data_IF_075237553834
#
_entry.id   IF_075237553834
#
_cell.length_a   1.000
_cell.length_b   1.000
_cell.length_c   1.000
_cell.angle_alpha   90.00
_cell.angle_beta   90.00
_cell.angle_gamma   90.00
#
_symmetry.space_group_name_H-M   'P 1'
#
loop_
_entity.id
_entity.type
_entity.pdbx_description
1 polymer ?
#
# COMPACT_ATOMS: atom_id res chain seq x y z
N UNK A 1 58.45 3.29 29.13
CA UNK A 1 58.45 2.24 27.77
C UNK A 1 57.40 1.12 28.06
N UNK A 2 55.81 1.09 29.04
CA UNK A 2 54.63 0.44 29.22
C UNK A 2 53.56 0.79 29.41
N UNK A 3 53.59 2.07 28.05
CA UNK A 3 52.51 2.68 27.76
C UNK A 3 52.06 3.05 26.25
N UNK A 4 52.73 2.65 25.39
CA UNK A 4 52.93 2.82 24.28
C UNK A 4 52.16 1.58 23.25
N UNK A 5 51.96 0.22 23.98
CA UNK A 5 51.49 -1.27 23.82
C UNK A 5 50.00 -1.22 23.76
N UNK A 6 49.09 -0.30 24.46
CA UNK A 6 47.48 -0.77 24.37
C UNK A 6 47.25 0.05 23.46
N UNK A 7 47.39 1.43 22.86
CA UNK A 7 46.60 2.08 22.21
C UNK A 7 46.61 1.39 20.54
N UNK A 8 47.50 0.53 20.23
CA UNK A 8 47.90 -0.13 18.89
C UNK A 8 47.30 -1.64 18.54
N UNK A 9 46.76 -1.97 19.42
CA UNK A 9 45.44 -3.15 20.38
C UNK A 9 44.06 -2.76 20.06
N UNK A 10 43.24 -1.82 20.37
CA UNK A 10 42.35 -1.18 20.07
C UNK A 10 42.08 -0.18 18.44
N UNK A 11 42.92 0.02 18.24
CA UNK A 11 42.69 0.59 16.33
C UNK A 11 42.61 -0.87 15.92
N UNK A 12 43.35 -2.26 15.62
CA UNK A 12 43.46 -3.14 15.01
C UNK A 12 41.95 -3.70 15.21
N UNK A 13 41.19 -4.08 16.80
CA UNK A 13 39.81 -4.28 16.75
C UNK A 13 38.79 -3.07 16.38
N UNK A 14 39.16 -2.29 16.03
CA UNK A 14 37.93 -1.20 15.31
C UNK A 14 38.22 -1.08 13.57
N UNK A 15 39.16 -1.60 13.61
CA UNK A 15 39.45 -1.81 11.51
C UNK A 15 39.01 -2.88 11.08
N UNK A 16 38.95 -4.10 12.20
CA UNK A 16 38.06 -5.06 11.64
C UNK A 16 36.16 -5.33 11.69
N UNK A 17 35.99 -4.17 12.75
CA UNK A 17 34.64 -4.16 12.29
C UNK A 17 33.83 -3.15 11.50
N UNK A 18 34.69 -2.65 11.31
CA UNK A 18 34.00 -1.11 9.89
C UNK A 18 34.30 -2.17 8.03
N UNK A 19 35.06 -3.17 8.38
CA UNK A 19 35.05 -4.13 6.95
C UNK A 19 34.45 -5.29 6.66
N UNK A 20 33.13 -5.66 7.55
CA UNK A 20 32.65 -6.76 8.05
C UNK A 20 31.15 -6.39 7.61
N UNK A 21 30.88 -5.05 7.26
CA UNK A 21 29.36 -4.70 7.23
C UNK A 21 28.93 -4.06 5.33
N UNK A 22 29.76 -4.07 4.84
CA UNK A 22 29.95 -4.26 2.90
C UNK A 22 29.54 -5.34 2.52
N UNK A 23 29.26 -6.40 2.81
CA UNK A 23 28.99 -7.72 2.04
C UNK A 23 27.44 -8.22 2.82
N UNK A 24 26.46 -7.41 3.44
CA UNK A 24 24.91 -7.76 3.72
C UNK A 24 24.78 -7.74 1.59
N UNK A 25 25.47 -8.42 1.12
CA UNK A 25 24.31 -8.98 -0.16
C UNK A 25 22.76 -8.93 0.13
N UNK A 26 22.22 -8.04 0.19
CA UNK A 26 20.51 -8.50 0.00
C UNK A 26 19.75 -9.36 -0.92
N UNK A 27 19.45 -10.50 -0.27
CA UNK A 27 18.97 -11.32 -1.13
C UNK A 27 18.45 -11.20 -2.50
N UNK A 28 19.07 -11.80 -3.75
CA UNK A 28 18.64 -11.71 -4.83
C UNK A 28 17.38 -12.34 -5.11
N UNK A 29 16.61 -11.63 -6.04
CA UNK A 29 15.16 -12.16 -6.57
C UNK A 29 15.16 -13.34 -7.01
N UNK A 30 16.28 -14.28 -6.89
CA UNK A 30 16.23 -15.66 -7.23
C UNK A 30 15.65 -16.48 -5.77
N UNK A 31 15.72 -16.00 -4.69
CA UNK A 31 15.53 -16.60 -3.28
C UNK A 31 13.83 -16.61 -3.15
N UNK A 32 13.06 -16.11 -3.94
CA UNK A 32 11.88 -16.04 -4.28
C UNK A 32 11.40 -16.68 -5.34
N UNK A 33 9.87 -17.07 -5.00
CA UNK A 33 9.02 -17.43 -6.24
C UNK A 33 8.71 -16.41 -7.37
N UNK A 34 9.01 -16.32 -8.52
CA UNK A 34 8.76 -16.08 -9.34
C UNK A 34 7.18 -15.29 -9.81
N UNK A 35 6.58 -14.60 -9.97
CA UNK A 35 5.29 -13.91 -10.63
C UNK A 35 5.33 -14.21 -11.93
N UNK A 36 4.28 -15.69 -12.48
CA UNK A 36 4.38 -16.15 -14.08
C UNK A 36 2.50 -15.81 -14.26
N UNK A 37 2.82 -15.41 -15.48
CA UNK A 37 2.28 -15.41 -16.70
C UNK A 37 1.02 -16.70 -16.45
N UNK A 38 -0.06 -16.88 -16.53
CA UNK A 38 -0.50 -17.79 -16.64
C UNK A 38 -1.16 -18.69 -15.41
N UNK A 39 -0.80 -17.97 -14.04
CA UNK A 39 -0.94 -18.60 -12.79
C UNK A 39 -2.18 -17.87 -12.53
N UNK A 40 -3.15 -18.79 -11.86
CA UNK A 40 -4.30 -18.86 -11.98
C UNK A 40 -5.01 -18.56 -10.08
N UNK A 41 -5.11 -17.63 -10.12
CA UNK A 41 -5.99 -17.18 -8.70
C UNK A 41 -6.95 -18.43 -8.56
N UNK A 42 -6.74 -19.01 -6.89
CA UNK A 42 -7.86 -19.76 -6.40
C UNK A 42 -7.93 -19.58 -5.00
N UNK A 43 -9.56 -19.36 -4.60
CA UNK A 43 -9.92 -18.55 -3.45
C UNK A 43 -10.92 -19.88 -3.31
N UNK A 44 -10.66 -20.18 -1.95
CA UNK A 44 -10.71 -19.55 -1.00
C UNK A 44 -8.99 -19.05 -0.04
N UNK A 45 -8.44 -20.03 -0.62
CA UNK A 45 -6.63 -20.13 -0.24
C UNK A 45 -5.61 -18.94 -0.77
N UNK A 46 -6.08 -18.15 -1.55
CA UNK A 46 -5.53 -16.67 -2.34
C UNK A 46 -6.08 -15.54 -1.52
N UNK A 47 -6.71 -15.56 -0.80
CA UNK A 47 -7.30 -14.90 0.62
C UNK A 47 -6.26 -14.54 1.85
N UNK A 48 -5.38 -15.54 1.86
CA UNK A 48 -4.37 -15.54 2.99
C UNK A 48 -2.99 -15.43 2.26
N UNK A 49 -1.87 -15.56 3.18
CA UNK A 49 -0.64 -14.92 2.95
C UNK A 49 0.06 -16.18 2.08
N UNK A 50 1.08 -15.20 1.11
CA UNK A 50 1.72 -15.93 0.30
C UNK A 50 3.23 -15.89 0.76
N UNK A 51 3.95 -16.44 1.52
CA UNK A 51 5.15 -16.63 2.32
C UNK A 51 6.04 -16.68 1.16
N UNK A 52 5.88 -18.00 0.23
CA UNK A 52 6.81 -18.18 -1.11
C UNK A 52 7.29 -16.97 -2.12
N UNK A 53 6.82 -15.89 -2.14
CA UNK A 53 6.96 -14.30 -3.06
C UNK A 53 7.47 -13.53 -1.34
N UNK A 54 8.57 -12.08 -2.04
CA UNK A 54 8.94 -11.69 -0.93
C UNK A 54 8.48 -10.43 -0.53
N UNK A 55 7.48 -9.63 -1.59
CA UNK A 55 6.75 -8.68 -0.94
C UNK A 55 4.97 -9.05 -0.90
N UNK A 56 4.47 -8.76 -0.14
CA UNK A 56 2.81 -8.88 -0.01
C UNK A 56 2.39 -8.00 0.80
N UNK A 57 1.36 -7.54 0.20
CA UNK A 57 0.74 -6.33 0.50
C UNK A 57 -0.93 -6.50 0.75
N UNK A 58 -1.51 -6.13 2.03
CA UNK A 58 -3.10 -5.97 2.51
C UNK A 58 -3.10 -4.31 2.59
N UNK A 59 -3.50 -3.42 0.76
CA UNK A 59 -3.94 -2.30 1.62
C UNK A 59 -5.97 -1.86 1.46
N UNK A 60 -5.81 -1.68 2.67
CA UNK A 60 -7.35 -0.60 2.51
C UNK A 60 -7.73 0.53 2.65
N UNK A 61 -8.47 0.82 1.69
CA UNK A 61 -8.42 2.32 1.86
C UNK A 61 -10.08 2.70 1.70
N UNK A 62 -10.75 4.06 2.19
CA UNK A 62 -12.60 4.31 2.21
C UNK A 62 -12.70 5.74 2.78
N UNK A 63 -13.35 5.77 2.48
CA UNK A 63 -15.02 6.77 3.00
C UNK A 63 -15.85 6.31 4.46
N UNK A 64 -15.14 7.17 5.49
CA UNK A 64 -16.27 7.07 6.37
C UNK A 64 -16.95 8.31 6.29
N UNK A 65 -18.22 8.06 6.59
CA UNK A 65 -19.43 9.20 7.55
C UNK A 65 -19.95 8.65 9.19
N UNK A 66 -19.80 9.70 9.62
CA UNK A 66 -20.64 9.69 11.01
C UNK A 66 -21.83 10.22 10.84
N UNK A 67 -22.73 10.40 12.04
CA UNK A 67 -24.11 10.76 12.26
C UNK A 67 -24.47 12.02 11.92
N UNK A 68 -23.51 12.83 12.09
CA UNK A 68 -23.90 14.03 11.62
C UNK A 68 -23.09 14.25 10.15
N UNK A 69 -22.74 13.59 9.86
CA UNK A 69 -22.45 13.53 8.20
C UNK A 69 -21.48 13.96 7.35
N UNK A 70 -20.06 13.74 8.71
CA UNK A 70 -18.97 14.53 9.04
C UNK A 70 -18.29 13.42 7.73
N UNK A 71 -17.95 13.52 6.66
CA UNK A 71 -16.84 12.75 5.63
C UNK A 71 -15.42 12.81 5.94
N UNK A 72 -14.62 11.54 6.31
CA UNK A 72 -13.00 11.42 6.54
C UNK A 72 -13.14 9.90 5.50
N UNK A 73 -11.63 10.12 5.11
CA UNK A 73 -10.83 9.06 4.85
C UNK A 73 -10.25 8.97 5.83
N UNK A 74 -9.71 6.93 5.10
CA UNK A 74 -9.13 5.96 5.82
C UNK A 74 -8.41 5.60 5.56
N UNK A 75 -7.44 4.89 5.68
CA UNK A 75 -6.29 3.99 5.05
C UNK A 75 -6.01 2.77 6.11
N UNK A 76 -6.09 1.43 6.06
CA UNK A 76 -5.47 0.90 6.38
C UNK A 76 -4.21 -0.09 5.60
N UNK A 77 -2.57 -0.42 6.04
CA UNK A 77 -2.11 -1.08 5.02
C UNK A 77 -1.15 -2.01 5.94
N UNK A 78 -1.34 -3.66 5.65
CA UNK A 78 0.14 -4.26 6.05
C UNK A 78 0.94 -5.04 4.88
N UNK A 79 1.92 -4.87 5.07
CA UNK A 79 2.91 -5.07 4.53
C UNK A 79 3.86 -6.41 4.58
N UNK A 80 3.88 -7.76 4.28
CA UNK A 80 5.04 -8.39 4.43
C UNK A 80 6.33 -8.10 3.54
N UNK A 81 7.43 -8.53 3.95
CA UNK A 81 8.66 -8.64 3.60
C UNK A 81 9.19 -9.65 3.91
N UNK A 82 9.84 -10.57 3.20
CA UNK A 82 10.77 -11.76 3.24
C UNK A 82 11.83 -11.04 2.77
N UNK A 83 13.26 -11.00 3.72
CA UNK A 83 14.42 -10.34 4.07
C UNK A 83 15.19 -10.61 3.44
N UNK A 84 15.02 -12.13 2.93
CA UNK A 84 16.56 -13.52 2.90
C UNK A 84 17.54 -12.99 3.33
N UNK A 85 16.87 -12.80 4.49
CA UNK A 85 18.14 -12.65 5.78
C UNK A 85 17.65 -13.99 6.82
N UNK A 86 18.87 -14.62 7.71
CA UNK A 86 19.02 -15.56 8.61
C UNK A 86 17.46 -16.50 8.00
N UNK A 87 17.89 -17.11 6.73
CA UNK A 87 17.12 -18.53 6.02
C UNK A 87 17.81 -19.76 6.20
N UNK A 88 19.35 -19.74 6.85
CA UNK A 88 19.71 -21.02 7.73
C UNK A 88 20.29 -20.64 8.86
N UNK A 89 19.54 -19.77 9.05
CA UNK A 89 19.89 -19.67 10.88
C UNK A 89 18.65 -20.04 11.46
N UNK A 90 19.10 -21.44 12.53
CA UNK A 90 18.02 -21.79 13.30
C UNK A 90 16.55 -20.81 14.07
N UNK A 91 17.67 -19.83 14.47
CA UNK A 91 16.67 -18.76 15.39
C UNK A 91 15.29 -18.71 15.21
N UNK A 92 14.50 -18.84 16.42
CA UNK A 92 12.88 -18.03 16.02
C UNK A 92 13.27 -16.28 15.95
N UNK A 93 14.70 -15.73 16.41
CA UNK A 93 14.24 -14.46 16.30
C UNK A 93 15.38 -13.77 14.84
N UNK A 94 15.66 -14.81 14.03
CA UNK A 94 16.25 -14.80 12.50
C UNK A 94 15.45 -13.75 11.97
N UNK A 95 15.43 -12.49 11.16
CA UNK A 95 14.63 -11.94 11.14
C UNK A 95 13.77 -12.00 8.80
N UNK A 96 13.77 -13.41 9.28
CA UNK A 96 13.59 -13.63 8.07
C UNK A 96 12.55 -13.42 7.08
N UNK A 97 11.20 -12.37 7.99
CA UNK A 97 10.08 -11.84 7.14
C UNK A 97 9.96 -10.34 8.14
N UNK A 98 9.74 -9.18 7.62
CA UNK A 98 8.95 -8.26 8.28
C UNK A 98 7.45 -7.88 8.22
N UNK A 99 7.07 -7.66 9.29
CA UNK A 99 5.45 -7.50 8.79
C UNK A 99 5.26 -5.90 9.19
N UNK A 100 5.03 -4.98 8.05
CA UNK A 100 4.76 -3.32 8.52
C UNK A 100 4.00 -2.86 8.46
N UNK A 101 3.14 -1.67 9.35
CA UNK A 101 1.39 -1.88 8.84
C UNK A 101 2.09 -0.11 9.31
N UNK A 102 0.55 0.53 8.90
CA UNK A 102 0.85 2.00 8.77
C UNK A 102 -1.16 2.02 8.70
N UNK A 103 -1.64 3.37 8.84
CA UNK A 103 -3.17 3.70 9.32
C UNK A 103 -3.32 4.96 9.27
N UNK A 104 -4.12 5.32 8.80
CA UNK A 104 -4.22 7.04 9.29
C UNK A 104 -5.79 7.05 8.50
N UNK A 105 -6.00 7.94 8.79
CA UNK A 105 -7.02 9.18 9.03
C UNK A 105 -7.27 10.72 8.14
N UNK A 106 -8.01 10.57 7.16
CA UNK A 106 -7.98 11.91 7.26
C UNK A 106 -9.26 13.35 7.09
N UNK A 107 -9.29 13.73 8.20
CA UNK A 107 -10.05 14.88 8.75
C UNK A 107 -9.89 16.25 8.46
N UNK A 108 -11.14 16.63 7.33
CA UNK A 108 -10.36 17.66 6.65
C UNK A 108 -10.35 18.91 8.36
N UNK A 109 -11.48 18.73 9.29
CA UNK A 109 -11.23 19.70 10.74
C UNK A 109 -9.78 19.25 11.14
N UNK A 110 -8.94 18.48 11.28
CA UNK A 110 -7.54 18.19 11.95
C UNK A 110 -6.80 19.03 10.47
N UNK A 111 -7.46 19.44 8.86
CA UNK A 111 -6.06 20.03 8.11
C UNK A 111 -5.12 18.95 8.04
N UNK A 112 -4.42 17.96 7.95
CA UNK A 112 -3.74 17.20 8.12
C UNK A 112 -3.70 15.80 8.26
N UNK A 113 -3.16 15.05 7.89
CA UNK A 113 -3.41 13.19 8.32
C UNK A 113 -2.72 13.14 9.62
N UNK A 114 -4.01 12.48 10.27
CA UNK A 114 -3.46 11.43 11.27
C UNK A 114 -3.00 9.96 11.10
N UNK A 115 -1.46 9.64 11.62
CA UNK A 115 -1.27 8.83 11.35
C UNK A 115 -0.25 8.01 12.26
N UNK A 116 -0.32 6.35 12.02
CA UNK A 116 0.79 5.69 12.81
C UNK A 116 1.31 4.55 12.43
N UNK A 117 2.33 4.32 12.02
CA UNK A 117 2.88 3.16 11.71
C UNK A 117 3.50 1.97 12.78
N UNK A 118 3.90 0.95 12.57
CA UNK A 118 4.32 -0.23 13.30
C UNK A 118 5.51 -1.20 12.60
N UNK A 119 6.16 -1.63 12.83
CA UNK A 119 7.41 -2.35 12.00
C UNK A 119 7.87 -3.66 12.99
N UNK A 120 7.23 -4.51 12.54
CA UNK A 120 8.19 -6.28 13.29
C UNK A 120 8.58 -6.89 12.84
N UNK A 121 9.63 -7.36 13.24
CA UNK A 121 9.75 -9.32 12.48
C UNK A 121 8.82 -9.96 13.11
N UNK A 122 8.51 -10.72 11.93
CA UNK A 122 7.08 -12.00 12.27
C UNK A 122 7.63 -12.82 13.12
N UNK A 123 6.70 -13.39 14.34
CA UNK A 123 6.95 -13.71 15.11
C UNK A 123 5.89 -14.06 15.87
N UNK A 124 5.66 -15.47 15.57
CA UNK A 124 4.36 -15.76 16.72
C UNK A 124 4.25 -15.69 18.01
N UNK A 125 3.59 -15.24 19.12
CA UNK A 125 2.12 -14.94 18.48
C UNK A 125 2.06 -12.91 18.19
N UNK A 126 3.52 -12.48 18.26
CA UNK A 126 3.17 -11.31 17.96
C UNK A 126 3.07 -10.76 16.93
N UNK A 127 3.63 -11.33 15.97
CA UNK A 127 3.06 -10.45 14.46
C UNK A 127 3.33 -11.56 13.49
N UNK A 128 2.43 -11.54 12.34
CA UNK A 128 2.62 -12.69 11.48
C UNK A 128 1.52 -12.49 10.48
N UNK A 129 1.67 -13.23 9.39
CA UNK A 129 0.19 -13.52 8.29
C UNK A 129 -0.06 -14.91 7.93
N UNK A 130 -0.93 -15.51 8.18
CA UNK A 130 -1.73 -16.76 8.47
C UNK A 130 -1.77 -16.69 6.95
N UNK A 131 -1.60 -18.44 6.58
CA UNK A 131 -1.68 -18.73 4.81
C UNK A 131 -3.09 -19.45 4.69
N UNK A 132 -4.01 -19.33 3.71
CA UNK A 132 -5.11 -19.77 3.10
C UNK A 132 -6.06 -19.04 3.74
N UNK A 133 -6.51 -18.16 4.71
CA UNK A 133 -7.60 -17.15 4.80
C UNK A 133 -6.23 -15.71 5.23
N UNK A 134 -7.31 -14.31 5.23
CA UNK A 134 -6.91 -13.18 5.74
C UNK A 134 -6.80 -13.23 6.84
N UNK A 135 -5.38 -13.07 7.62
CA UNK A 135 -4.93 -12.61 8.76
C UNK A 135 -3.89 -11.89 8.50
N UNK A 136 -3.58 -10.69 8.96
CA UNK A 136 -2.32 -10.42 9.33
C UNK A 136 -2.39 -9.44 10.83
N UNK A 137 -1.30 -9.33 11.05
CA UNK A 137 -1.00 -8.98 12.48
C UNK A 137 0.18 -8.60 13.03
N UNK A 138 -0.13 -7.03 13.73
CA UNK A 138 1.56 -6.68 14.73
C UNK A 138 0.59 -6.12 15.82
N UNK A 139 0.69 -7.35 16.93
CA UNK A 139 0.26 -6.98 18.44
C UNK A 139 -1.80 -6.43 18.39
N UNK A 140 -1.45 -5.30 18.70
CA UNK A 140 -3.24 -5.24 18.81
C UNK A 140 -3.65 -4.83 17.49
N UNK A 141 -3.12 -4.52 16.26
CA UNK A 141 -3.30 -4.01 15.06
C UNK A 141 -3.27 -5.32 14.10
N UNK A 142 -4.64 -5.54 13.19
CA UNK A 142 -4.95 -6.62 12.75
C UNK A 142 -6.08 -6.05 11.50
N UNK A 143 -6.04 -7.06 10.31
CA UNK A 143 -6.99 -7.68 9.26
C UNK A 143 -7.10 -8.73 9.71
N UNK A 144 -8.21 -9.31 9.72
CA UNK A 144 -8.85 -10.91 9.63
C UNK A 144 -10.00 -10.94 8.61
N UNK A 145 -10.52 -12.07 8.30
CA UNK A 145 -11.31 -12.34 7.62
C UNK A 145 -12.19 -13.67 7.93
N UNK A 146 -13.80 -13.86 8.24
CA UNK A 146 -14.09 -14.84 8.33
C UNK A 146 -15.22 -14.47 7.84
N UNK A 147 -15.81 -15.72 6.98
CA UNK A 147 -16.96 -15.89 5.93
C UNK A 147 -17.14 -14.84 5.39
N UNK A 148 -16.22 -15.08 4.64
CA UNK A 148 -16.10 -13.69 3.39
C UNK A 148 -16.27 -12.12 4.03
N UNK A 149 -16.37 -11.89 5.33
CA UNK A 149 -16.51 -10.29 5.95
C UNK A 149 -14.99 -10.09 6.64
N UNK A 150 -14.04 -8.98 6.33
CA UNK A 150 -13.26 -8.66 6.79
C UNK A 150 -13.61 -7.66 8.66
N UNK A 151 -12.73 -7.91 9.09
CA UNK A 151 -12.90 -7.03 10.26
C UNK A 151 -11.57 -6.26 10.56
N UNK A 152 -10.41 -5.01 10.86
CA UNK A 152 -10.00 -4.35 11.08
C UNK A 152 -10.11 -3.64 12.32
N UNK A 153 -8.97 -3.77 12.97
CA UNK A 153 -8.40 -3.21 14.54
C UNK A 153 -7.45 -2.59 14.27
N UNK A 154 -7.22 -1.16 14.64
CA UNK A 154 -6.39 -0.10 14.94
C UNK A 154 -6.11 0.60 16.30
N UNK A 155 -5.29 0.22 16.70
CA UNK A 155 -5.57 1.18 18.30
C UNK A 155 -4.22 2.09 18.04
N UNK A 156 -4.39 3.53 17.90
CA UNK A 156 -2.97 4.36 18.24
C UNK A 156 -3.39 5.37 19.04
N UNK A 157 -2.02 6.27 19.47
CA UNK A 157 -2.45 7.59 20.49
C UNK A 157 -3.15 8.47 19.89
N UNK A 158 -3.76 8.76 18.88
CA UNK A 158 -4.32 9.72 17.98
C UNK A 158 -6.08 9.29 17.31
N UNK A 159 -5.78 8.17 17.30
CA UNK A 159 -7.33 7.76 16.73
C UNK A 159 -7.21 6.13 16.89
N UNK A 160 -8.45 5.24 17.03
CA UNK A 160 -8.95 4.29 16.44
C UNK A 160 -9.39 3.65 15.73
N UNK A 161 -9.31 2.29 14.83
CA UNK A 161 -10.49 1.85 13.58
C UNK A 161 -10.56 0.35 14.45
N UNK A 162 -12.00 0.00 14.02
CA UNK A 162 -12.65 -1.05 14.68
C UNK A 162 -13.71 -0.87 13.79
N UNK A 163 -13.72 -1.49 12.01
CA UNK A 163 -14.42 -1.66 11.34
C UNK A 163 -14.58 -3.19 11.04
N UNK A 164 -15.74 -3.51 10.40
CA UNK A 164 -16.36 -4.65 9.80
C UNK A 164 -16.35 -4.40 8.14
N UNK A 165 -15.83 -4.67 7.26
CA UNK A 165 -16.09 -4.64 6.17
C UNK A 165 -16.42 -5.96 4.84
N UNK A 166 -17.70 -5.29 4.61
CA UNK A 166 -18.59 -6.26 4.26
C UNK A 166 -18.58 -6.50 2.67
N UNK A 167 -17.67 -7.19 1.78
CA UNK A 167 -17.91 -7.33 -0.23
C UNK A 167 -19.41 -7.49 -0.43
N UNK A 168 -19.60 -7.21 -1.73
CA UNK A 168 -20.86 -7.25 -1.72
C UNK A 168 -20.60 -8.33 -3.10
N UNK A 169 -19.60 -9.04 -3.04
CA UNK A 169 -19.09 -10.10 -4.04
C UNK A 169 -18.02 -10.95 -3.85
N UNK A 170 -17.90 -11.26 -5.25
CA UNK A 170 -16.53 -12.19 -5.45
C UNK A 170 -15.19 -11.51 -5.85
N UNK A 171 -13.96 -11.81 -5.28
CA UNK A 171 -13.23 -10.65 -5.66
C UNK A 171 -12.56 -10.25 -7.07
N UNK A 172 -12.18 -9.00 -7.83
CA UNK A 172 -12.01 -8.86 -8.92
C UNK A 172 -10.83 -8.67 -9.08
N UNK A 173 -10.18 -9.64 -10.42
CA UNK A 173 -8.82 -9.60 -10.44
C UNK A 173 -8.92 -8.79 -11.48
N UNK A 174 -7.42 -8.33 -10.96
CA UNK A 174 -6.36 -7.10 -11.87
C UNK A 174 -5.47 -7.91 -12.72
N UNK A 175 -5.36 -6.67 -14.00
CA UNK A 175 -4.11 -7.30 -15.25
C UNK A 175 -5.21 -8.63 -15.81
N UNK A 176 -4.42 -9.53 -15.75
CA UNK A 176 -4.96 -10.68 -17.17
C UNK A 176 -5.05 -11.84 -15.91
N UNK A 177 -5.94 -11.96 -15.93
CA UNK A 177 -6.32 -13.04 -14.94
C UNK A 177 -5.71 -13.19 -13.58
N UNK A 178 -5.66 -12.11 -12.93
CA UNK A 178 -4.56 -11.43 -11.98
C UNK A 178 -3.12 -11.46 -11.96
N UNK A 179 -2.88 -11.38 -13.08
CA UNK A 179 -1.37 -11.21 -13.43
C UNK A 179 -0.89 -9.31 -13.81
N UNK A 180 -0.79 -8.56 -13.01
CA UNK A 180 -0.83 -6.93 -13.34
C UNK A 180 0.77 -7.01 -13.12
N UNK A 181 0.73 -6.68 -14.69
CA UNK A 181 2.29 -5.67 -15.28
C UNK A 181 2.34 -4.73 -14.95
N UNK A 182 3.58 -4.38 -14.24
CA UNK A 182 3.89 -3.10 -13.72
C UNK A 182 4.87 -2.25 -14.90
N UNK A 183 5.45 -2.45 -15.23
CA UNK A 183 6.62 -2.19 -16.61
C UNK A 183 6.51 -2.93 -17.78
N UNK A 184 7.32 -1.98 -18.72
CA UNK A 184 7.46 -2.49 -20.19
C UNK A 184 8.02 -4.11 -20.04
N UNK A 185 9.11 -4.54 -19.02
CA UNK A 185 9.46 -5.50 -19.13
C UNK A 185 8.22 -6.68 -17.98
N UNK A 186 7.94 -7.68 -18.34
CA UNK A 186 6.82 -8.49 -18.18
C UNK A 186 7.55 -8.84 -17.21
N UNK A 187 8.64 -9.30 -16.90
CA UNK A 187 9.37 -9.85 -15.43
C UNK A 187 8.48 -9.08 -14.03
N UNK A 188 8.19 -7.70 -14.00
CA UNK A 188 7.91 -6.63 -12.97
C UNK A 188 6.57 -6.98 -13.24
N UNK A 189 5.84 -7.91 -12.58
CA UNK A 189 4.77 -8.28 -12.52
C UNK A 189 4.09 -8.62 -11.25
N UNK A 190 2.61 -8.64 -10.91
CA UNK A 190 2.27 -8.94 -9.46
C UNK A 190 1.08 -9.75 -9.74
N UNK A 191 0.86 -10.95 -8.92
CA UNK A 191 -0.64 -11.32 -8.66
C UNK A 191 -1.32 -10.57 -7.54
N UNK A 192 -2.54 -10.16 -8.74
CA UNK A 192 -3.07 -9.14 -7.69
C UNK A 192 -4.63 -9.03 -7.86
N UNK A 193 -5.32 -9.36 -7.15
CA UNK A 193 -6.79 -8.49 -7.07
C UNK A 193 -7.58 -7.68 -5.69
N UNK A 194 -8.81 -7.15 -6.52
CA UNK A 194 -9.09 -6.22 -5.31
C UNK A 194 -10.50 -6.44 -4.93
N UNK A 195 -11.14 -5.96 -3.44
CA UNK A 195 -12.36 -6.44 -3.21
C UNK A 195 -12.97 -4.63 -3.32
N UNK A 196 -13.20 -4.28 -4.58
CA UNK A 196 -14.03 -2.29 -4.58
C UNK A 196 -15.47 -2.40 -3.91
N UNK A 197 -16.17 -1.78 -3.25
CA UNK A 197 -17.42 -1.34 -3.09
C UNK A 197 -17.44 -2.45 -1.57
N UNK A 198 -16.69 -2.49 -0.81
CA UNK A 198 -16.79 -3.12 0.58
C UNK A 198 -17.78 -2.06 1.28
N UNK A 199 -19.07 -2.63 1.75
CA UNK A 199 -19.68 -1.59 3.15
C UNK A 199 -18.84 -1.99 4.35
N UNK A 200 -18.85 -0.74 4.82
CA UNK A 200 -18.10 -0.49 6.04
C UNK A 200 -19.39 0.13 6.98
N UNK A 201 -19.11 -0.63 8.44
CA UNK A 201 -19.48 -0.27 9.47
C UNK A 201 -18.65 -0.72 10.64
N UNK A 202 -18.73 0.65 11.96
CA UNK A 202 -17.94 0.52 12.77
C UNK A 202 -17.78 1.57 13.80
N UNK A 203 -16.71 1.72 15.12
CA UNK A 203 -16.62 2.81 15.48
C UNK A 203 -14.94 3.13 14.58
N UNK A 204 -15.13 4.57 15.08
CA UNK A 204 -13.79 5.64 14.78
C UNK A 204 -13.49 6.53 16.14
N UNK A 205 -12.49 6.06 16.65
CA UNK A 205 -11.98 7.01 18.11
C UNK A 205 -11.47 8.06 17.67
N UNK A 206 -11.53 9.48 17.36
CA UNK A 206 -10.66 10.42 17.55
C UNK A 206 -10.43 10.91 18.64
N UNK A 207 -9.40 11.69 18.63
CA UNK A 207 -8.84 12.15 20.29
C UNK A 207 -9.75 11.27 21.56
N UNK A 208 -10.22 12.30 22.01
CA UNK A 208 -11.52 11.89 23.03
C UNK A 208 -12.77 11.76 23.00
N UNK A 209 -12.97 11.37 21.29
CA UNK A 209 -14.61 11.01 20.87
C UNK A 209 -14.83 10.00 19.74
N UNK A 210 -15.62 9.07 20.21
CA UNK A 210 -16.22 8.01 19.89
C UNK A 210 -17.06 8.39 19.05
N UNK A 211 -16.73 7.81 17.64
CA UNK A 211 -17.92 8.22 16.95
C UNK A 211 -18.09 6.63 16.22
N UNK A 212 -19.98 6.36 15.86
CA UNK A 212 -20.06 5.15 14.86
C UNK A 212 -20.15 5.97 13.45
N UNK A 213 -19.40 5.50 12.68
CA UNK A 213 -19.60 5.22 11.08
C UNK A 213 -20.05 4.42 10.10
N UNK A 214 -19.96 4.87 9.19
CA UNK A 214 -20.37 4.02 8.45
C UNK A 214 -19.84 4.45 7.29
N UNK A 215 -19.90 3.66 5.88
CA UNK A 215 -19.35 4.07 4.50
C UNK A 215 -18.80 3.04 3.73
N UNK A 216 -17.78 3.60 2.36
CA UNK A 216 -17.38 2.28 1.22
C UNK A 216 -16.16 2.14 1.75
N UNK A 217 -15.39 1.11 1.14
CA UNK A 217 -13.91 0.98 1.07
C UNK A 217 -13.41 0.20 -0.08
N UNK A 218 -11.94 -0.02 -0.19
CA UNK A 218 -11.65 -0.97 -1.00
C UNK A 218 -10.64 -1.80 -0.27
N UNK A 219 -10.26 -2.89 -0.57
CA UNK A 219 -9.07 -3.73 -0.22
C UNK A 219 -8.54 -4.42 -1.97
N UNK A 220 -6.74 -3.61 -1.77
CA UNK A 220 -6.05 -4.63 -2.98
C UNK A 220 -5.16 -5.81 -1.71
N UNK A 221 -5.14 -6.78 -2.19
CA UNK A 221 -4.18 -8.10 -2.26
C UNK A 221 -3.30 -8.11 -3.29
N UNK A 222 -2.28 -8.20 -3.07
CA UNK A 222 -1.64 -8.41 -4.17
C UNK A 222 0.15 -8.80 -3.45
N UNK A 223 0.88 -9.32 -3.98
CA UNK A 223 1.92 -10.54 -3.70
C UNK A 223 3.24 -10.15 -4.81
N UNK A 224 4.33 -9.94 -4.69
CA UNK A 224 5.34 -10.42 -5.91
C UNK A 224 6.84 -10.45 -5.33
N UNK A 225 7.83 -10.59 -6.43
CA UNK A 225 9.06 -10.99 -5.64
C UNK A 225 10.12 -9.67 -6.92
N UNK A 226 9.75 -8.82 -7.03
CA UNK A 226 10.66 -7.86 -8.38
C UNK A 226 10.47 -7.04 -7.20
N UNK A 227 11.78 -6.26 -7.12
CA UNK A 227 12.00 -5.19 -6.41
C UNK A 227 11.35 -3.96 -7.82
N UNK A 228 11.04 -2.55 -7.48
CA UNK A 228 11.17 -1.75 -8.28
C UNK A 228 12.36 -1.21 -8.90
N UNK A 229 12.22 -1.43 -10.71
CA UNK A 229 13.05 -1.03 -11.33
C UNK A 229 14.10 -0.10 -10.98
N UNK A 230 15.35 0.53 -11.41
CA UNK A 230 16.60 1.21 -11.18
C UNK A 230 15.64 2.70 -12.00
N UNK A 231 15.10 2.52 -13.13
CA UNK A 231 14.54 3.18 -14.02
C UNK A 231 13.00 4.03 -13.59
N UNK A 232 12.64 3.28 -12.33
CA UNK A 232 11.38 3.88 -12.10
C UNK A 232 11.70 4.60 -10.50
N UNK A 233 11.01 5.77 -10.34
CA UNK A 233 11.12 6.37 -9.33
C UNK A 233 10.02 6.29 -8.29
N UNK A 234 9.14 6.20 -8.63
CA UNK A 234 7.90 5.57 -7.57
C UNK A 234 6.04 5.61 -8.79
N UNK A 235 5.48 5.71 -7.96
CA UNK A 235 4.01 5.59 -8.89
C UNK A 235 3.10 6.74 -8.16
N UNK A 236 1.93 5.89 -8.95
CA UNK A 236 0.81 6.73 -8.33
C UNK A 236 -0.09 5.93 -8.61
N UNK A 237 -1.03 6.19 -8.03
CA UNK A 237 -2.00 4.57 -7.82
C UNK A 237 -3.63 5.06 -6.99
N UNK A 238 -4.22 4.93 -8.24
CA UNK A 238 -5.67 4.89 -7.83
C UNK A 238 -6.93 3.91 -7.28
N UNK A 239 -7.77 3.82 -6.90
CA UNK A 239 -8.87 2.86 -6.69
C UNK A 239 -10.05 3.37 -6.20
N UNK A 240 -10.97 3.57 -7.15
CA UNK A 240 -12.10 4.55 -6.51
C UNK A 240 -13.53 3.47 -7.07
N UNK A 241 -14.12 3.38 -6.02
CA UNK A 241 -15.77 2.78 -6.08
C UNK A 241 -16.50 3.90 -6.69
N UNK A 242 -17.46 3.80 -7.94
CA UNK A 242 -18.15 4.03 -8.89
C UNK A 242 -19.39 4.18 -8.13
N UNK A 243 -19.68 5.14 -8.22
CA UNK A 243 -21.60 5.29 -8.31
C UNK A 243 -22.52 4.53 -8.57
N UNK A 244 -22.09 3.89 -10.11
CA UNK A 244 -22.83 2.88 -10.13
C UNK A 244 -23.00 1.55 -9.94
N UNK A 245 -21.89 1.78 -8.60
CA UNK A 245 -22.01 -0.10 -8.28
C UNK A 245 -20.59 -0.64 -8.82
N UNK A 246 -19.93 -0.19 -10.19
CA UNK A 246 -18.66 -0.34 -10.65
C UNK A 246 -17.65 -0.04 -9.85
N UNK A 247 -16.22 0.15 -10.46
CA UNK A 247 -14.98 -0.03 -9.57
C UNK A 247 -14.21 0.53 -10.86
N UNK A 248 -13.25 1.04 -10.82
CA UNK A 248 -12.25 2.06 -11.30
C UNK A 248 -10.57 1.72 -10.37
N UNK A 249 -9.75 0.84 -10.55
CA UNK A 249 -8.34 0.73 -10.46
C UNK A 249 -7.05 0.92 -11.54
N UNK A 250 -6.30 1.85 -11.24
CA UNK A 250 -5.46 2.63 -12.25
C UNK A 250 -4.28 3.02 -11.79
N UNK A 251 -2.89 3.17 -12.75
CA UNK A 251 -1.67 3.10 -12.13
C UNK A 251 -1.34 3.73 -13.06
N UNK A 252 0.07 4.79 -12.65
CA UNK A 252 0.93 4.67 -13.64
C UNK A 252 2.83 4.60 -13.12
N UNK A 253 3.55 3.87 -13.44
CA UNK A 253 4.89 3.61 -12.98
C UNK A 253 5.39 5.23 -13.46
N UNK A 254 6.45 5.86 -12.97
CA UNK A 254 6.92 6.72 -13.03
C UNK A 254 8.66 6.74 -13.34
N UNK A 255 8.99 7.39 -14.54
CA UNK A 255 10.57 7.62 -14.73
C UNK A 255 10.77 8.52 -14.08
N UNK A 256 12.46 9.32 -13.30
CA UNK A 256 12.69 9.78 -12.67
C UNK A 256 12.92 11.67 -12.96
N UNK A 257 12.21 12.02 -14.45
CA UNK A 257 11.67 13.24 -15.07
C UNK A 257 10.18 13.46 -14.96
N UNK A 258 9.49 12.39 -14.51
CA UNK A 258 7.77 12.33 -14.10
C UNK A 258 7.57 11.46 -15.17
N UNK A 259 7.68 11.20 -16.19
CA UNK A 259 7.36 11.04 -17.39
C UNK A 259 6.77 9.48 -17.08
N UNK A 260 6.16 8.86 -17.73
CA UNK A 260 4.94 7.43 -17.42
C UNK A 260 6.01 6.35 -17.97
N UNK A 261 6.58 5.71 -17.25
CA UNK A 261 7.34 3.99 -17.82
C UNK A 261 6.10 2.96 -18.01
N UNK A 262 5.06 3.17 -17.21
CA UNK A 262 3.85 2.40 -17.64
C UNK A 262 2.69 2.85 -17.09
N UNK A 263 1.66 2.21 -17.53
CA UNK A 263 0.26 2.35 -16.98
C UNK A 263 0.00 1.53 -17.21
N UNK A 264 -1.32 1.31 -16.01
CA UNK A 264 -2.33 0.37 -16.18
C UNK A 264 -3.27 0.20 -15.66
N UNK A 265 -4.91 -0.64 -15.46
CA UNK A 265 -5.87 -0.42 -15.22
C UNK A 265 -6.82 -1.35 -14.76
N UNK A 266 -7.96 -1.47 -14.42
CA UNK A 266 -8.95 -2.72 -14.49
C UNK A 266 -10.37 -1.40 -14.21
N UNK A 267 -11.33 -1.29 -15.23
CA UNK A 267 -12.25 -0.33 -15.01
C UNK A 267 -13.73 -1.66 -15.09
N UNK A 268 -14.96 -1.06 -14.59
CA UNK A 268 -15.88 -2.20 -14.04
C UNK A 268 -17.26 -0.75 -14.27
N UNK A 269 -18.03 -1.04 -14.81
CA UNK A 269 -19.65 -0.50 -15.02
C UNK A 269 -20.47 -1.60 -14.08
N UNK A 270 -20.72 -0.85 -13.12
CA UNK A 270 -21.76 -1.79 -12.37
C UNK A 270 -21.19 -3.06 -12.24
N UNK A 271 -22.36 -4.04 -12.46
CA UNK A 271 -22.07 -5.34 -13.08
C UNK A 271 -21.43 -5.99 -14.29
N UNK A 272 -21.11 -5.16 -14.93
CA UNK A 272 -20.45 -5.65 -15.83
C UNK A 272 -19.07 -6.55 -16.09
N UNK A 273 -18.81 -6.84 -17.59
CA UNK A 273 -17.09 -7.47 -17.34
C UNK A 273 -16.34 -6.44 -16.73
N UNK A 274 -15.00 -6.74 -16.02
CA UNK A 274 -13.69 -6.04 -15.78
C UNK A 274 -13.11 -5.84 -17.03
N UNK A 275 -13.19 -4.65 -17.43
CA UNK A 275 -12.15 -4.43 -19.04
C UNK A 275 -10.67 -4.14 -18.61
N UNK A 276 -10.15 -4.80 -19.31
CA UNK A 276 -8.21 -4.36 -18.85
C UNK A 276 -7.75 -3.14 -19.36
N UNK A 277 -7.75 -2.15 -18.87
CA UNK A 277 -6.93 -1.06 -19.33
C UNK A 277 -4.97 -1.05 -19.54
N UNK A 278 -4.59 -0.94 -20.97
CA UNK A 278 -3.86 -1.02 -21.68
C UNK A 278 -3.12 0.47 -21.51
N UNK A 279 -1.64 0.55 -21.53
CA UNK A 279 -1.15 1.63 -21.40
C UNK A 279 -1.24 2.98 -22.12
N UNK A 280 -2.28 2.46 -23.48
CA UNK A 280 -2.26 3.54 -24.56
C UNK A 280 -3.41 4.05 -24.49
N UNK A 281 -4.59 3.24 -23.56
CA UNK A 281 -6.37 3.76 -23.43
C UNK A 281 -5.68 4.95 -22.07
N UNK A 282 -5.03 4.95 -20.90
CA UNK A 282 -4.67 5.20 -19.84
C UNK A 282 -3.80 6.77 -19.25
N UNK A 283 -4.08 7.78 -19.78
CA UNK A 283 -3.22 8.84 -19.48
C UNK A 283 -3.53 9.70 -18.26
N UNK A 284 -2.39 9.99 -17.21
CA UNK A 284 -2.33 10.77 -15.86
C UNK A 284 -1.72 11.93 -16.01
N UNK A 285 -2.83 13.23 -16.36
CA UNK A 285 -2.29 14.64 -16.16
C UNK A 285 -1.84 14.80 -14.80
N UNK A 286 -0.64 15.43 -14.55
CA UNK A 286 -0.92 16.16 -12.92
C UNK A 286 -1.48 17.78 -13.64
N UNK A 287 -2.33 18.21 -12.33
CA UNK A 287 -3.06 19.38 -12.18
C UNK A 287 -2.25 20.04 -11.18
N UNK A 288 -2.80 20.83 -9.70
CA UNK A 288 -2.52 21.56 -9.26
C UNK A 288 -1.71 20.58 -8.34
N UNK A 289 -0.35 21.52 -8.10
CA UNK A 289 0.22 20.88 -6.76
C UNK A 289 0.81 21.52 -5.37
N UNK A 290 0.66 20.73 -4.74
CA UNK A 290 1.01 21.04 -3.15
C UNK A 290 2.32 20.43 -2.71
N UNK A 291 3.26 21.76 -1.65
CA UNK A 291 4.47 21.29 -1.09
C UNK A 291 4.59 21.13 0.25
N UNK A 292 4.38 19.54 0.71
CA UNK A 292 4.69 19.40 2.26
C UNK A 292 5.50 20.43 2.75
N UNK A 293 5.16 21.28 3.83
CA UNK A 293 5.96 21.67 4.57
C UNK A 293 6.67 21.35 5.24
N UNK A 294 6.25 19.69 6.04
CA UNK A 294 6.78 18.62 6.48
C UNK A 294 8.27 18.30 5.97
N UNK A 295 8.51 17.91 4.37
CA UNK A 295 9.33 17.10 3.67
C UNK A 295 10.25 17.79 2.45
N UNK A 296 9.09 18.84 2.82
CA UNK A 296 9.53 20.19 1.50
C UNK A 296 8.85 18.97 -0.19
N UNK A 297 8.49 17.84 -0.21
CA UNK A 297 8.23 16.47 -1.51
C UNK A 297 7.10 17.54 -1.94
N UNK A 298 6.82 17.93 -3.33
CA UNK A 298 5.32 18.78 -3.65
C UNK A 298 4.91 17.35 -4.93
N UNK A 299 3.85 17.12 -4.56
CA UNK A 299 2.88 16.47 -5.04
C UNK A 299 1.90 16.90 -5.86
N UNK A 300 1.36 16.92 -7.16
CA UNK A 300 0.18 16.50 -7.44
C UNK A 300 -1.09 16.27 -7.06
N UNK A 301 -1.34 17.12 -6.35
CA UNK A 301 -2.77 16.49 -5.40
C UNK A 301 -4.35 16.54 -6.26
N UNK A 302 -4.62 16.98 -7.23
CA UNK A 302 -5.11 17.11 -8.42
C UNK A 302 -4.84 16.31 -9.90
N UNK A 303 -5.52 15.37 -10.58
CA UNK A 303 -5.06 15.24 -11.42
C UNK A 303 -6.27 14.99 -12.80
N UNK A 304 -6.11 14.59 -14.14
CA UNK A 304 -6.98 14.51 -14.96
C UNK A 304 -6.40 13.30 -15.25
N UNK A 305 -7.45 12.42 -15.55
CA UNK A 305 -7.53 10.83 -16.01
C UNK A 305 -8.31 10.72 -16.96
N UNK A 306 -7.58 10.46 -18.15
CA UNK A 306 -7.91 10.15 -19.53
C UNK A 306 -7.93 8.53 -19.63
N UNK A 307 -9.63 7.97 -19.96
CA UNK A 307 -9.08 6.57 -19.91
C UNK A 307 -10.89 6.56 -21.29
N UNK A 308 -10.01 6.09 -22.28
CA UNK A 308 -10.86 5.84 -23.93
C UNK A 308 -11.33 6.89 -24.25
N UNK A 309 -10.94 8.27 -24.44
CA UNK A 309 -11.44 9.65 -24.60
C UNK A 309 -12.37 10.22 -23.60
N UNK A 310 -12.97 9.56 -22.41
CA UNK A 310 -13.54 10.22 -21.23
C UNK A 310 -12.27 10.91 -20.79
N UNK A 311 -12.91 12.38 -19.97
CA UNK A 311 -12.10 12.75 -19.34
C UNK A 311 -12.36 12.62 -17.70
N UNK A 312 -11.54 12.38 -16.90
CA UNK A 312 -11.83 12.29 -15.73
C UNK A 312 -11.22 13.36 -14.56
N UNK A 313 -11.89 13.95 -13.69
CA UNK A 313 -10.78 14.67 -12.92
C UNK A 313 -11.06 14.16 -10.89
N UNK A 314 -9.49 14.00 -10.96
CA UNK A 314 -8.89 13.60 -9.31
C UNK A 314 -9.13 14.86 -8.37
N UNK A 315 -10.04 14.56 -7.64
CA UNK A 315 -9.88 16.10 -6.41
C UNK A 315 -9.93 15.61 -5.28
N UNK A 316 -8.76 15.99 -4.11
CA UNK A 316 -8.17 15.62 -2.78
C UNK A 316 -9.81 16.24 -2.17
N UNK A 317 -9.86 15.65 -1.13
CA UNK A 317 -10.62 15.90 0.08
C UNK A 317 -10.10 16.39 1.10
N UNK A 318 -8.48 16.64 0.83
CA UNK A 318 -7.73 17.96 1.37
C UNK A 318 -6.06 17.72 0.68
N UNK A 319 -5.56 18.87 0.71
CA UNK A 319 -3.92 19.07 0.17
C UNK A 319 -3.46 18.19 1.15
N UNK A 320 -2.93 18.11 2.65
CA UNK A 320 -2.33 17.74 3.39
C UNK A 320 -2.39 16.27 3.97
N UNK A 321 -2.23 15.07 2.63
CA UNK A 321 -2.71 13.85 3.15
C UNK A 321 -1.36 12.78 2.99
N UNK A 322 -0.08 13.38 3.60
CA UNK A 322 1.04 13.05 3.37
C UNK A 322 1.23 12.03 5.00
N UNK A 323 1.60 10.86 4.45
CA UNK A 323 2.48 10.14 5.18
C UNK A 323 3.82 9.93 5.25
N UNK A 324 4.14 9.77 6.58
CA UNK A 324 6.23 9.75 6.71
C UNK A 324 5.83 8.70 7.61
N UNK A 325 6.48 7.57 6.64
CA UNK A 325 6.63 6.57 6.91
C UNK A 325 8.12 6.08 7.54
N UNK A 326 9.14 6.38 7.18
CA UNK A 326 10.75 6.36 7.46
C UNK A 326 10.83 5.41 8.59
N UNK A 327 9.83 5.15 9.64
CA UNK A 327 10.31 4.27 10.54
C UNK A 327 9.82 2.56 10.78
N UNK A 328 8.89 2.86 9.61
CA UNK A 328 8.29 1.57 9.19
C UNK A 328 8.78 1.05 7.74
N UNK A 329 8.08 1.36 6.41
CA UNK A 329 8.36 1.06 4.84
C UNK A 329 10.19 1.91 4.62
N UNK A 330 10.01 3.02 5.46
CA UNK A 330 11.20 4.01 4.86
C UNK A 330 10.82 5.08 3.82
N UNK A 331 9.75 5.47 3.32
CA UNK A 331 9.50 5.69 2.13
C UNK A 331 8.41 7.08 3.09
N UNK A 332 8.22 8.15 2.05
CA UNK A 332 7.09 9.43 2.63
C UNK A 332 5.74 8.39 1.34
N UNK A 333 4.79 8.99 1.46
CA UNK A 333 3.69 8.78 0.84
C UNK A 333 2.86 9.95 1.25
N UNK A 334 1.83 9.93 -0.18
CA UNK A 334 0.59 10.73 -0.16
C UNK A 334 -0.48 10.08 -0.63
N UNK A 335 -1.72 9.75 0.97
CA UNK A 335 -2.25 8.63 0.85
C UNK A 335 -3.73 9.02 1.41
N UNK A 336 -4.73 9.60 -0.03
CA UNK A 336 -5.43 11.12 0.09
C UNK A 336 -6.94 10.47 -0.58
N UNK A 337 -7.82 10.36 -0.01
CA UNK A 337 -9.33 10.26 -0.08
C UNK A 337 -9.28 11.09 -1.05
N UNK A 338 -10.36 10.96 -2.01
CA UNK A 338 -10.33 11.57 -4.04
C UNK A 338 -11.25 11.49 -4.20
N UNK A 339 -12.15 12.40 -4.88
CA UNK A 339 -13.21 11.95 -5.64
C UNK A 339 -12.90 12.32 -7.02
N UNK A 340 -13.42 11.74 -7.74
CA UNK A 340 -13.17 11.21 -9.05
C UNK A 340 -14.80 12.09 -9.40
N UNK A 341 -14.46 13.10 -10.81
CA UNK A 341 -15.35 13.60 -11.46
C UNK A 341 -15.45 13.28 -12.35
N UNK A 342 -16.89 13.35 -13.75
CA UNK A 342 -16.56 13.60 -14.89
C UNK A 342 -17.99 14.88 -15.29
N UNK A 343 -17.42 16.07 -16.00
CA UNK A 343 -18.24 17.22 -16.28
C UNK A 343 -18.53 17.87 -15.09
N UNK A 344 -17.38 18.06 -14.37
CA UNK A 344 -18.08 18.05 -12.57
C UNK A 344 -18.57 17.87 -11.73
N UNK A 345 -19.51 16.72 -12.57
CA UNK A 345 -20.09 16.02 -11.37
C UNK A 345 -19.85 14.37 -10.47
N UNK A 346 -19.81 14.71 -9.50
CA UNK A 346 -19.02 13.60 -8.50
C UNK A 346 -19.97 11.96 -9.10
N UNK A 347 -18.79 11.22 -9.54
CA UNK A 347 -19.13 10.01 -10.11
C UNK A 347 -18.64 8.63 -9.17
N UNK A 348 -17.73 9.41 -8.32
CA UNK A 348 -17.05 7.93 -7.49
C UNK A 348 -16.18 8.92 -6.48
N UNK A 349 -15.99 8.23 -5.15
CA UNK A 349 -15.29 7.89 -4.50
C UNK A 349 -13.93 7.17 -3.96
N UNK A 350 -12.45 7.13 -3.74
CA UNK A 350 -11.81 6.46 -3.44
C UNK A 350 -10.28 7.46 -3.10
N UNK A 351 -9.59 6.40 -3.05
CA UNK A 351 -7.65 6.77 -2.80
C UNK A 351 -7.35 7.14 -4.30
N UNK A 352 -6.36 8.37 -3.90
CA UNK A 352 -4.92 7.78 -4.72
C UNK A 352 -3.77 8.44 -3.78
N UNK A 353 -2.84 6.87 -4.01
CA UNK A 353 -1.73 7.18 -3.38
C UNK A 353 -0.50 7.17 -4.54
N UNK A 354 0.88 8.17 -3.75
CA UNK A 354 1.31 8.69 -4.51
C UNK A 354 3.42 8.26 -3.99
N UNK A 355 3.71 7.95 -4.36
CA UNK A 355 5.45 7.42 -3.45
C UNK A 355 6.57 8.03 -4.72
N UNK A 356 7.68 8.10 -4.28
CA UNK A 356 8.86 8.52 -4.62
C UNK A 356 8.57 9.94 -5.13
N UNK A 357 8.21 11.17 -4.02
CA UNK A 357 7.95 12.34 -4.78
C UNK A 357 9.30 12.97 -3.44
N UNK A 358 9.21 12.24 -2.32
CA UNK A 358 10.56 13.29 -1.38
C UNK A 358 11.57 11.92 -1.85
N UNK A 359 11.60 10.77 -1.94
CA UNK A 359 12.91 10.07 -2.48
C UNK A 359 12.36 8.69 -3.30
N UNK A 360 13.36 8.51 -3.91
CA UNK A 360 13.08 6.97 -4.71
C UNK A 360 12.89 6.14 -3.22
N UNK A 361 11.79 4.82 -3.72
CA UNK A 361 12.30 4.27 -2.63
C UNK A 361 13.36 2.63 -3.59
N UNK A 362 14.26 2.57 -2.59
CA UNK A 362 14.88 1.72 -2.96
C UNK A 362 15.07 0.09 -2.62
N UNK A 363 13.64 -0.02 -2.37
CA UNK A 363 13.23 -1.54 -1.56
C UNK A 363 13.50 -1.80 -0.31
N UNK A 364 12.97 -2.63 0.67
CA UNK A 364 12.96 -3.11 1.47
C UNK A 364 14.11 -4.30 1.54
#
# INVERSE_FOLDING_TARGET
>A
MKHRRRDALQTILAAALCLGLTLLGGAAAKDFAPVLEGHRLAFPEDNGAHPKYRTEWWYITGWLTDAEGHDRGFQVTFFRVGTGLGADNPSRFAPRQLILAHAAIADPATGHLLHAERAERALDPLSGASVGNTHVWIDDWSLSQENGVYQTTIHSASFDLELTLTPPGPPQLNGRDGFSQKTPDPANASDYYSRPQLAVEGGLRLADQDLRVSGQAWLDHEWSSQILPETAQGWDWIGINLNDGGSLMAFRMRHRDGSTLWAGGTLRHGDEEAQILSPDQLHFEPGRRWQSPRTGAVYPVEWVIEIDGRQLTLSPLMDDQELDGRRSTGAVYWEGATRLLEDGQEIGRGYLEMTGYWRRQTGL
#
